data_IF_673005570508
#
_entry.id   IF_673005570508
#
_cell.length_a   1.000
_cell.length_b   1.000
_cell.length_c   1.000
_cell.angle_alpha   90.00
_cell.angle_beta   90.00
_cell.angle_gamma   90.00
#
_symmetry.space_group_name_H-M   'P 1'
#
loop_
_entity.id
_entity.type
_entity.pdbx_description
1 polymer ?
#
# COMPACT_ATOMS: atom_id res chain seq x y z
N UNK A 1 7.84 -15.37 8.67
CA UNK A 1 7.00 -15.79 6.99
C UNK A 1 6.39 -14.53 7.21
N UNK A 2 6.75 -13.77 5.81
CA UNK A 2 5.64 -12.44 5.75
C UNK A 2 5.16 -12.26 4.33
N UNK A 3 4.09 -11.89 4.22
CA UNK A 3 3.26 -12.06 2.96
C UNK A 3 2.69 -10.28 2.98
N UNK A 4 3.18 -10.19 1.57
CA UNK A 4 2.77 -8.81 0.74
C UNK A 4 1.45 -9.07 0.06
N UNK A 5 0.18 -8.12 0.21
CA UNK A 5 -0.89 -8.10 -0.86
C UNK A 5 -0.99 -7.06 -1.38
N UNK A 6 -0.79 -6.99 -2.63
CA UNK A 6 -0.93 -6.17 -3.61
C UNK A 6 -2.38 -5.81 -3.78
N UNK A 7 -3.41 -4.84 -3.69
CA UNK A 7 -4.66 -4.72 -4.04
C UNK A 7 -4.54 -3.96 -5.78
N UNK A 8 -5.18 -4.12 -6.66
CA UNK A 8 -5.18 -3.19 -7.77
C UNK A 8 -6.29 -2.98 -8.38
N UNK A 9 -7.14 -1.93 -8.19
CA UNK A 9 -8.13 -1.29 -8.96
C UNK A 9 -8.14 -0.92 -10.42
N UNK A 10 -8.23 -1.47 -11.47
CA UNK A 10 -8.34 -0.86 -12.80
C UNK A 10 -9.32 -0.46 -13.06
N UNK A 11 -8.93 1.08 -13.23
CA UNK A 11 -10.19 1.91 -14.21
C UNK A 11 -10.61 2.03 -15.64
N UNK A 12 -11.59 2.10 -15.88
CA UNK A 12 -12.36 2.01 -17.43
C UNK A 12 -11.02 2.50 -18.30
N UNK A 13 -10.15 2.43 -19.12
CA UNK A 13 -9.71 2.97 -20.38
C UNK A 13 -8.12 3.56 -20.56
N UNK A 14 -7.96 3.46 -19.43
CA UNK A 14 -6.08 3.47 -19.23
C UNK A 14 -4.86 2.39 -19.69
N UNK A 15 -4.63 2.58 -20.35
CA UNK A 15 -3.52 1.19 -20.53
C UNK A 15 -2.43 1.04 -19.38
N UNK A 16 -2.28 0.35 -18.51
CA UNK A 16 -1.05 0.15 -17.89
C UNK A 16 0.38 -0.09 -18.70
N UNK A 17 1.02 1.47 -19.03
CA UNK A 17 1.68 1.94 -19.60
C UNK A 17 3.38 1.08 -19.03
N UNK A 18 3.27 -0.18 -19.33
CA UNK A 18 4.73 -1.10 -19.66
C UNK A 18 5.89 -0.35 -21.13
N UNK A 19 6.14 0.56 -20.41
CA UNK A 19 7.23 1.36 -22.05
C UNK A 19 8.27 0.62 -21.78
N UNK A 20 8.59 -0.35 -22.63
CA UNK A 20 9.80 -0.55 -22.48
C UNK A 20 10.64 0.75 -23.17
N UNK A 21 11.37 1.77 -22.71
CA UNK A 21 12.21 2.88 -23.08
C UNK A 21 13.69 2.09 -23.68
N UNK A 22 13.43 1.59 -24.96
CA UNK A 22 14.53 1.46 -26.27
C UNK A 22 15.30 3.06 -26.26
N UNK A 23 15.94 3.27 -25.83
CA UNK A 23 16.76 4.01 -26.21
C UNK A 23 18.71 3.69 -25.71
N UNK A 24 19.52 3.40 -27.23
CA UNK A 24 21.09 2.77 -26.89
C UNK A 24 22.00 4.12 -26.27
N UNK A 25 22.45 4.48 -25.41
CA UNK A 25 23.44 5.25 -24.85
C UNK A 25 24.29 4.27 -24.40
N UNK A 26 25.39 4.97 -24.93
CA UNK A 26 26.57 4.08 -25.25
C UNK A 26 27.79 4.24 -24.11
N UNK A 27 28.72 3.50 -24.03
CA UNK A 27 29.02 2.85 -22.95
C UNK A 27 30.16 3.44 -22.30
N UNK A 28 30.62 4.20 -21.04
CA UNK A 28 31.63 4.31 -20.20
C UNK A 28 31.62 4.42 -19.00
N UNK A 29 31.32 3.55 -18.00
CA UNK A 29 31.55 3.23 -16.61
C UNK A 29 31.09 1.98 -15.86
N UNK A 30 31.86 1.71 -14.67
CA UNK A 30 32.09 0.63 -14.53
C UNK A 30 30.50 -0.29 -13.76
N UNK A 31 31.22 -1.79 -12.97
CA UNK A 31 29.76 -2.71 -13.29
C UNK A 31 29.03 -2.79 -12.56
N UNK A 32 29.34 -1.31 -11.40
CA UNK A 32 28.58 -1.37 -10.23
C UNK A 32 27.39 -0.81 -10.38
N UNK A 33 27.26 0.08 -11.02
CA UNK A 33 26.00 0.96 -11.23
C UNK A 33 25.33 0.49 -12.33
N UNK A 34 25.30 -0.69 -12.68
CA UNK A 34 24.37 -1.26 -14.02
C UNK A 34 22.78 -2.05 -13.17
N UNK A 35 22.88 -2.26 -11.96
CA UNK A 35 21.72 -2.44 -11.49
C UNK A 35 20.57 -1.51 -10.98
N UNK A 36 20.18 -0.76 -12.01
CA UNK A 36 18.78 -0.29 -11.87
C UNK A 36 18.00 -0.19 -13.04
N UNK A 37 16.92 -1.14 -12.80
CA UNK A 37 15.62 -0.81 -13.35
C UNK A 37 14.66 -2.27 -13.69
N UNK A 38 14.24 -2.99 -13.14
CA UNK A 38 13.10 -3.51 -12.76
C UNK A 38 12.46 -3.48 -11.89
N UNK A 39 11.72 -2.52 -11.55
CA UNK A 39 9.94 -2.25 -10.13
C UNK A 39 10.38 -3.42 -9.62
N UNK A 40 10.15 -4.03 -8.45
CA UNK A 40 10.63 -4.62 -7.47
C UNK A 40 12.20 -5.39 -7.50
N UNK A 41 12.83 -4.11 -6.82
CA UNK A 41 14.11 -4.20 -6.46
C UNK A 41 13.73 -5.83 -5.50
N UNK A 42 14.87 -7.09 -5.84
CA UNK A 42 15.18 -8.13 -5.38
C UNK A 42 15.74 -7.62 -3.89
N UNK A 43 14.48 -8.56 -3.36
CA UNK A 43 14.75 -8.87 -1.56
C UNK A 43 15.95 -9.89 -1.80
N UNK A 44 17.33 -9.61 -1.28
CA UNK A 44 18.24 -10.67 -0.99
C UNK A 44 18.15 -12.03 -0.32
N UNK A 45 18.93 -13.13 0.07
CA UNK A 45 18.63 -14.33 0.21
C UNK A 45 18.10 -14.92 1.24
N UNK A 46 17.47 -14.08 2.13
CA UNK A 46 17.14 -14.26 3.82
C UNK A 46 15.80 -13.76 4.41
N UNK A 47 15.10 -13.96 3.23
CA UNK A 47 13.49 -13.86 3.10
C UNK A 47 12.49 -14.61 2.06
N UNK A 48 11.73 -15.23 2.93
CA UNK A 48 10.90 -16.00 2.50
C UNK A 48 9.16 -15.59 2.40
N UNK A 49 8.85 -14.91 1.34
CA UNK A 49 8.19 -13.87 1.09
C UNK A 49 6.62 -14.41 -0.24
N UNK A 50 5.64 -14.16 0.22
CA UNK A 50 4.46 -14.36 -0.60
C UNK A 50 4.40 -13.04 -1.42
N UNK A 51 3.85 -12.42 -2.34
CA UNK A 51 3.11 -11.26 -3.18
C UNK A 51 1.52 -12.07 -4.11
N UNK A 52 0.88 -11.38 -2.91
CA UNK A 52 -0.96 -11.75 -4.06
C UNK A 52 -1.11 -10.49 -4.36
N UNK A 53 -1.59 -10.68 -5.81
CA UNK A 53 -2.08 -8.94 -6.83
C UNK A 53 -3.40 -9.95 -6.85
N UNK A 54 -4.45 -8.73 -6.28
CA UNK A 54 -5.88 -9.08 -6.02
C UNK A 54 -5.98 -7.84 -7.45
N UNK A 55 -6.90 -8.33 -8.51
CA UNK A 55 -7.12 -7.14 -9.70
C UNK A 55 -8.93 -7.54 -9.82
N UNK A 56 -9.36 -6.29 -10.33
CA UNK A 56 -11.07 -6.04 -10.39
C UNK A 56 -10.43 -5.13 -11.68
N UNK A 57 -11.49 -5.83 -12.88
CA UNK A 57 -11.43 -4.67 -13.80
C UNK A 57 -12.90 -5.05 -14.21
N UNK A 58 -13.49 -3.65 -14.86
CA UNK A 58 -14.81 -3.64 -15.66
C UNK A 58 -14.87 -3.95 -17.37
N UNK A 59 -15.49 -5.04 -17.12
CA UNK A 59 -15.70 -5.70 -18.20
C UNK A 59 -16.52 -6.94 -17.99
N UNK A 60 -17.95 -7.21 -19.01
CA UNK A 60 -19.01 -8.08 -18.73
C UNK A 60 -17.77 -9.79 -19.46
N UNK A 61 -17.97 -10.62 -18.40
CA UNK A 61 -17.32 -12.01 -18.36
C UNK A 61 -17.73 -12.87 -19.71
N UNK A 62 -16.71 -12.22 -20.90
CA UNK A 62 -16.47 -13.23 -21.56
C UNK A 62 -15.26 -14.18 -21.64
N UNK A 63 -14.93 -15.01 -21.52
CA UNK A 63 -13.89 -15.94 -21.34
C UNK A 63 -12.68 -16.15 -21.99
N UNK A 64 -12.13 -15.07 -22.29
CA UNK A 64 -11.15 -14.76 -22.45
C UNK A 64 -9.75 -13.35 -22.29
N UNK A 65 -8.84 -13.48 -21.88
CA UNK A 65 -7.97 -12.69 -21.46
C UNK A 65 -7.38 -12.20 -20.21
N UNK A 66 -6.58 -12.54 -19.24
CA UNK A 66 -6.49 -12.07 -18.11
C UNK A 66 -5.65 -11.01 -19.07
N UNK A 67 -5.52 -9.93 -18.58
CA UNK A 67 -4.70 -9.15 -19.05
C UNK A 67 -3.23 -9.29 -18.99
N UNK A 68 -2.44 -9.35 -20.08
CA UNK A 68 -0.76 -9.97 -20.26
C UNK A 68 -0.18 -9.66 -19.35
N UNK A 69 -0.60 -8.51 -18.89
CA UNK A 69 0.30 -8.09 -17.78
C UNK A 69 0.25 -8.96 -16.61
N UNK A 70 -0.62 -9.54 -16.16
CA UNK A 70 -1.25 -10.14 -14.97
C UNK A 70 -0.63 -11.25 -14.75
N UNK A 71 -0.79 -12.12 -16.15
CA UNK A 71 -0.18 -13.39 -16.50
C UNK A 71 1.48 -13.43 -16.50
N UNK A 72 2.19 -12.52 -16.70
CA UNK A 72 3.58 -12.14 -16.70
C UNK A 72 4.09 -12.04 -15.37
N UNK A 73 3.02 -11.12 -14.56
CA UNK A 73 3.09 -11.05 -13.36
C UNK A 73 3.12 -12.18 -12.11
N UNK A 74 1.94 -12.91 -12.63
CA UNK A 74 1.73 -14.96 -12.31
C UNK A 74 3.53 -15.37 -12.34
N UNK A 75 4.42 -14.63 -13.54
CA UNK A 75 5.62 -15.95 -13.56
C UNK A 75 6.16 -15.67 -12.78
N UNK A 76 6.46 -14.42 -12.17
CA UNK A 76 7.91 -14.39 -11.41
C UNK A 76 7.55 -14.90 -10.02
N UNK A 77 8.62 -15.54 -9.35
CA UNK A 77 8.71 -16.05 -8.31
C UNK A 77 7.92 -15.47 -7.04
N UNK A 78 7.26 -16.37 -6.42
CA UNK A 78 6.73 -15.63 -4.78
C UNK A 78 5.64 -14.63 -5.14
N UNK A 79 5.65 -14.71 -6.78
CA UNK A 79 3.86 -13.80 -6.95
C UNK A 79 2.76 -15.04 -7.10
N UNK A 80 1.83 -14.55 -6.64
CA UNK A 80 0.43 -15.20 -6.94
C UNK A 80 -0.48 -14.25 -7.26
N UNK A 81 -1.57 -14.02 -8.12
CA UNK A 81 -2.76 -13.98 -8.89
C UNK A 81 -3.73 -14.36 -8.77
N UNK A 82 -4.73 -13.34 -7.30
CA UNK A 82 -5.64 -13.74 -7.43
C UNK A 82 -7.16 -12.88 -7.75
N UNK A 83 -7.74 -13.50 -9.08
CA UNK A 83 -8.62 -12.58 -9.52
C UNK A 83 -10.03 -12.62 -9.00
N UNK A 84 -10.62 -11.60 -8.84
CA UNK A 84 -12.40 -11.48 -8.79
C UNK A 84 -13.14 -11.94 -10.25
N UNK A 85 -13.92 -12.18 -9.71
CA UNK A 85 -15.02 -12.55 -10.50
C UNK A 85 -16.17 -12.01 -10.88
N UNK A 86 -16.22 -10.57 -10.10
CA UNK A 86 -16.83 -9.61 -10.35
C UNK A 86 -16.22 -8.37 -9.73
N UNK A 87 -16.81 -6.91 -9.99
CA UNK A 87 -15.86 -6.06 -8.95
C UNK A 87 -16.43 -6.32 -7.36
N UNK A 88 -15.72 -6.53 -6.33
CA UNK A 88 -15.38 -6.57 -5.42
C UNK A 88 -14.87 -5.70 -4.58
N UNK A 89 -14.40 -4.44 -5.00
CA UNK A 89 -13.86 -3.47 -4.48
C UNK A 89 -12.53 -3.30 -3.61
N UNK A 90 -12.13 -2.43 -3.39
CA UNK A 90 -10.68 -2.62 -3.03
C UNK A 90 -10.87 -3.41 -1.30
N UNK A 91 -11.78 -3.14 -0.35
CA UNK A 91 -11.89 -3.62 0.89
C UNK A 91 -12.03 -5.36 0.87
N UNK A 92 -12.86 -5.92 -0.19
CA UNK A 92 -13.44 -6.60 0.06
C UNK A 92 -11.98 -7.91 -0.90
N UNK A 93 -11.58 -7.17 -1.75
CA UNK A 93 -10.33 -7.46 -2.24
C UNK A 93 -9.15 -7.30 -1.63
N UNK A 94 -8.86 -6.73 -0.57
CA UNK A 94 -8.05 -6.96 0.41
C UNK A 94 -8.05 -7.89 1.72
N UNK A 95 -9.04 -7.85 2.06
CA UNK A 95 -9.74 -9.18 2.77
C UNK A 95 -9.58 -10.63 2.12
N UNK A 96 -9.80 -10.73 1.01
CA UNK A 96 -9.63 -11.93 0.29
C UNK A 96 -7.92 -12.27 0.38
N UNK A 97 -7.21 -11.39 -0.32
CA UNK A 97 -5.97 -11.28 -0.74
C UNK A 97 -5.21 -12.13 1.00
N UNK A 98 -5.55 -11.10 1.60
CA UNK A 98 -5.15 -11.05 3.51
C UNK A 98 -5.76 -12.44 3.62
N UNK A 99 -6.67 -13.38 3.57
CA UNK A 99 -7.27 -14.95 4.09
C UNK A 99 -6.45 -15.73 3.06
N UNK A 100 -6.17 -15.47 2.19
CA UNK A 100 -5.19 -16.14 0.90
C UNK A 100 -3.32 -16.31 1.57
N UNK A 101 -2.99 -15.08 1.82
CA UNK A 101 -2.19 -15.11 2.47
C UNK A 101 -1.53 -15.99 3.51
N UNK A 102 -0.14 -16.27 3.53
CA UNK A 102 0.17 -17.11 4.97
C UNK A 102 1.45 -16.54 6.04
N UNK A 103 2.09 -15.44 5.78
CA UNK A 103 2.69 -14.73 6.28
C UNK A 103 2.13 -13.98 7.97
N UNK A 104 3.10 -13.96 8.70
CA UNK A 104 2.41 -14.21 10.48
C UNK A 104 2.13 -12.10 10.04
N UNK A 105 2.79 -11.70 9.34
CA UNK A 105 2.49 -10.43 8.93
C UNK A 105 1.87 -9.91 7.52
N UNK A 106 1.16 -8.93 7.53
CA UNK A 106 0.64 -8.95 5.93
C UNK A 106 0.86 -7.36 5.61
N UNK A 107 1.26 -7.14 5.10
CA UNK A 107 1.64 -5.94 4.43
C UNK A 107 0.91 -5.19 3.15
N UNK A 108 -0.35 -4.19 3.14
CA UNK A 108 -1.12 -3.63 1.96
C UNK A 108 -0.24 -2.59 1.77
N UNK A 109 0.25 -2.70 -0.01
CA UNK A 109 0.35 -1.53 -0.82
C UNK A 109 -0.36 -1.81 -2.09
N UNK A 110 -0.63 -0.18 -2.33
CA UNK A 110 -1.47 -0.15 -3.64
C UNK A 110 -0.92 -0.29 -4.49
N UNK A 111 -1.33 -0.51 -5.91
CA UNK A 111 -0.60 -0.68 -7.37
C UNK A 111 0.13 0.36 -7.64
N UNK A 112 0.34 1.34 -7.59
CA UNK A 112 1.14 2.63 -8.24
C UNK A 112 1.80 3.19 -6.86
N UNK A 113 2.86 2.24 -6.39
CA UNK A 113 3.91 2.83 -5.45
C UNK A 113 5.53 2.19 -5.70
N UNK A 114 6.39 3.22 -5.49
CA UNK A 114 7.82 2.50 -5.46
C UNK A 114 8.32 2.44 -3.67
N UNK A 115 8.92 1.02 -3.65
CA UNK A 115 9.50 1.12 -2.23
C UNK A 115 10.77 1.49 -2.49
N UNK A 116 11.22 2.39 -1.13
CA UNK A 116 12.99 2.65 -1.17
C UNK A 116 13.61 1.43 -0.61
N UNK A 117 15.03 1.87 -0.49
CA UNK A 117 15.88 0.90 0.04
C UNK A 117 15.55 0.93 1.50
N UNK A 118 15.97 -0.46 2.10
CA UNK A 118 15.34 -0.91 3.71
C UNK A 118 14.13 -0.90 3.84
N UNK A 119 13.34 -0.10 3.14
CA UNK A 119 11.70 -0.19 3.36
C UNK A 119 11.25 -1.06 4.33
N UNK A 120 11.14 -2.18 4.40
CA UNK A 120 10.63 -3.00 5.00
C UNK A 120 11.11 -2.92 6.58
N UNK A 121 12.41 -3.05 6.66
CA UNK A 121 13.82 -3.84 8.14
C UNK A 121 12.82 -2.67 9.43
N UNK A 122 12.25 -1.37 9.01
CA UNK A 122 12.08 -0.81 10.13
C UNK A 122 10.55 -1.00 10.67
N UNK A 123 9.67 -1.20 9.72
CA UNK A 123 7.87 -2.15 9.73
C UNK A 123 8.12 -2.67 10.77
N UNK A 124 8.79 -3.76 10.08
CA UNK A 124 8.99 -5.35 10.80
C UNK A 124 9.44 -5.01 12.50
N UNK A 125 10.63 -4.59 12.34
CA UNK A 125 10.87 -4.24 13.94
C UNK A 125 9.98 -3.66 14.62
N UNK A 126 9.38 -2.64 14.09
CA UNK A 126 8.60 -1.68 15.11
C UNK A 126 7.22 -3.01 15.19
N UNK A 127 6.68 -3.38 14.93
CA UNK A 127 5.61 -4.53 14.72
C UNK A 127 5.88 -5.44 15.54
N UNK A 128 7.08 -5.74 16.23
CA UNK A 128 7.78 -6.76 16.73
C UNK A 128 7.68 -6.14 17.96
N UNK A 129 8.14 -5.23 18.82
CA UNK A 129 7.97 -4.52 19.59
C UNK A 129 6.45 -4.21 20.22
N UNK A 130 5.84 -3.72 19.25
CA UNK A 130 4.36 -3.44 19.60
C UNK A 130 3.11 -4.30 18.23
N UNK A 131 2.72 -5.28 18.90
CA UNK A 131 2.62 -6.56 17.85
C UNK A 131 0.89 -6.29 17.72
N UNK A 132 0.18 -5.08 18.21
CA UNK A 132 -0.73 -4.51 18.31
C UNK A 132 -1.00 -3.60 17.77
N UNK A 133 0.03 -2.57 16.96
CA UNK A 133 0.05 -1.82 16.37
C UNK A 133 -0.16 -2.01 14.58
N UNK A 134 -0.87 -1.11 13.96
CA UNK A 134 -0.85 -1.35 12.72
C UNK A 134 0.23 0.39 12.46
N UNK A 135 1.83 -0.20 11.66
CA UNK A 135 2.71 0.33 11.21
C UNK A 135 3.03 0.92 9.96
N UNK A 136 2.53 2.39 9.46
CA UNK A 136 2.93 2.49 8.12
C UNK A 136 4.43 3.36 7.69
N UNK A 137 4.59 3.28 6.42
CA UNK A 137 6.21 4.08 6.07
C UNK A 137 5.23 5.45 6.09
N UNK A 138 6.38 6.14 5.81
CA UNK A 138 6.54 7.37 5.62
C UNK A 138 5.91 7.36 3.83
N UNK A 139 4.98 8.19 3.38
CA UNK A 139 4.49 8.33 2.09
C UNK A 139 4.99 9.22 1.42
N UNK A 140 6.05 9.37 0.18
CA UNK A 140 6.73 9.98 -0.21
C UNK A 140 5.98 10.20 -1.81
N UNK A 141 6.00 11.38 -2.74
CA UNK A 141 4.99 11.70 -3.60
C UNK A 141 5.86 11.46 -4.81
N UNK A 142 5.22 10.69 -5.68
CA UNK A 142 5.64 10.19 -7.06
C UNK A 142 4.79 10.89 -8.31
N UNK A 143 5.06 12.14 -8.34
CA UNK A 143 4.47 12.76 -9.97
C UNK A 143 3.93 12.02 -10.89
N UNK A 144 2.50 12.25 -10.65
CA UNK A 144 1.45 11.31 -12.16
C UNK A 144 1.94 11.89 -13.45
N UNK A 145 2.78 13.04 -13.90
CA UNK A 145 2.63 13.26 -14.85
C UNK A 145 4.38 12.85 -15.48
N UNK A 146 5.59 13.82 -14.77
CA UNK A 146 6.59 13.14 -14.62
C UNK A 146 7.24 11.96 -14.30
N UNK A 147 6.81 11.18 -12.82
CA UNK A 147 6.78 10.04 -12.50
C UNK A 147 8.40 10.55 -11.22
N UNK A 148 8.66 11.65 -10.99
CA UNK A 148 9.35 12.24 -10.25
C UNK A 148 8.94 11.78 -8.85
N UNK A 149 10.15 11.15 -8.17
CA UNK A 149 10.00 10.69 -6.94
C UNK A 149 10.64 12.02 -6.18
N UNK A 150 10.18 12.44 -4.87
CA UNK A 150 10.15 13.41 -4.23
C UNK A 150 9.67 12.81 -2.66
N UNK A 151 10.85 13.31 -2.10
CA UNK A 151 10.87 12.89 -0.56
C UNK A 151 10.10 13.99 0.22
N UNK A 152 9.30 13.35 0.86
CA UNK A 152 8.37 14.13 1.77
C UNK A 152 8.89 14.81 3.04
N UNK A 153 8.71 15.06 4.12
CA UNK A 153 8.89 15.63 5.66
C UNK A 153 8.83 14.18 6.39
N UNK A 154 9.39 14.23 7.41
CA UNK A 154 9.31 13.31 8.10
C UNK A 154 7.82 13.62 9.77
N UNK A 155 7.18 14.49 9.49
CA UNK A 155 6.86 15.26 10.60
C UNK A 155 4.99 15.32 10.14
N UNK A 156 4.92 14.57 9.05
CA UNK A 156 3.68 14.60 9.09
C UNK A 156 2.42 13.16 9.48
N UNK A 157 1.51 13.30 10.31
CA UNK A 157 0.79 12.47 10.35
C UNK A 157 -1.36 12.44 10.35
N UNK A 158 -1.22 11.36 9.92
CA UNK A 158 -3.11 10.92 9.41
C UNK A 158 -3.50 11.78 10.33
N UNK A 159 -4.82 12.65 10.12
CA UNK A 159 -5.94 12.83 10.67
C UNK A 159 -6.93 12.75 9.78
N UNK A 160 -8.02 13.53 10.36
CA UNK A 160 -9.39 13.79 9.41
C UNK A 160 -10.08 15.03 9.97
N UNK A 161 -11.22 15.65 9.14
CA UNK A 161 -12.07 16.49 9.48
C UNK A 161 -13.27 16.25 10.21
N UNK A 162 -14.40 16.48 10.59
CA UNK A 162 -15.72 17.16 10.65
C UNK A 162 -16.47 15.82 10.15
N UNK A 163 -16.11 15.82 8.80
CA UNK A 163 -17.08 14.99 7.48
C UNK A 163 -16.43 14.32 7.50
N UNK A 164 -15.46 13.84 8.23
CA UNK A 164 -14.28 12.36 8.17
C UNK A 164 -13.75 12.08 6.78
N UNK A 165 -12.99 13.18 5.98
CA UNK A 165 -12.07 13.08 5.31
C UNK A 165 -10.83 12.95 5.86
N UNK A 166 -10.06 11.91 5.43
CA UNK A 166 -8.74 12.15 5.42
C UNK A 166 -7.57 13.50 5.13
N UNK A 167 -7.04 13.81 6.14
CA UNK A 167 -6.07 15.14 5.86
C UNK A 167 -4.74 14.41 6.80
N UNK A 168 -3.34 15.06 6.31
CA UNK A 168 -2.61 15.72 6.41
C UNK A 168 -2.00 16.31 7.81
N UNK A 169 -2.00 16.24 8.47
CA UNK A 169 -1.99 17.07 9.90
C UNK A 169 0.13 17.20 10.20
N UNK A 170 0.48 18.27 10.59
CA UNK A 170 2.23 18.59 11.29
C UNK A 170 1.97 17.98 12.34
N UNK A 171 3.16 17.47 12.59
CA UNK A 171 3.24 17.25 14.47
C UNK A 171 3.62 18.28 15.24
N UNK A 172 2.79 18.54 16.41
CA UNK A 172 2.84 19.59 17.22
C UNK A 172 3.96 19.55 17.75
N UNK A 173 4.43 20.80 18.14
CA UNK A 173 5.84 21.17 18.89
C UNK A 173 6.45 20.32 20.14
N UNK A 174 4.92 19.64 20.85
CA UNK A 174 5.51 18.80 21.92
C UNK A 174 5.61 17.16 20.99
N UNK A 175 4.53 17.10 20.13
CA UNK A 175 4.90 16.00 19.44
C UNK A 175 6.58 15.72 19.30
N UNK A 176 6.84 17.01 18.62
CA UNK A 176 8.21 17.04 17.98
C UNK A 176 9.39 16.30 19.06
N UNK A 177 9.32 17.53 20.36
CA UNK A 177 10.17 17.35 21.14
C UNK A 177 9.96 16.21 22.33
N UNK A 178 9.20 14.98 21.91
CA UNK A 178 8.92 14.02 22.63
C UNK A 178 9.44 12.91 22.08
N UNK A 179 10.18 12.73 20.43
CA UNK A 179 10.73 12.11 19.72
C UNK A 179 12.83 12.74 20.11
N UNK A 180 12.95 11.13 20.12
CA UNK A 180 14.84 11.17 20.69
C UNK A 180 15.18 12.00 19.17
N UNK A 181 14.54 11.70 18.25
CA UNK A 181 15.79 12.32 16.84
C UNK A 181 14.49 11.83 15.70
N UNK A 182 15.00 12.55 14.06
CA UNK A 182 13.89 12.23 12.92
C UNK A 182 13.70 11.15 13.09
N UNK A 183 14.66 10.12 13.39
CA UNK A 183 14.32 8.76 12.93
C UNK A 183 13.45 7.77 13.54
N UNK A 184 13.01 8.57 15.17
CA UNK A 184 12.14 7.52 16.09
C UNK A 184 10.29 7.57 15.51
N UNK A 185 9.88 6.59 15.52
CA UNK A 185 8.19 6.60 15.18
C UNK A 185 7.82 7.42 16.14
N UNK A 186 6.35 7.52 15.41
CA UNK A 186 5.72 8.66 16.40
C UNK A 186 4.28 7.80 15.64
N UNK A 187 3.61 8.12 16.81
CA UNK A 187 1.80 8.10 16.62
C UNK A 187 0.80 8.90 15.79
N UNK A 188 0.30 8.52 14.79
CA UNK A 188 -0.90 8.75 13.83
C UNK A 188 -2.03 8.56 14.32
N UNK A 189 -3.13 9.11 14.78
CA UNK A 189 -4.70 9.37 14.68
C UNK A 189 -5.03 8.11 13.82
N UNK A 190 -4.48 8.20 12.82
CA UNK A 190 -5.31 7.10 11.40
C UNK A 190 -4.47 7.09 10.10
N UNK A 191 -4.71 5.90 9.89
CA UNK A 191 -3.76 5.31 8.14
C UNK A 191 -4.16 6.29 7.23
N UNK A 192 -3.15 6.31 6.07
CA UNK A 192 -4.00 6.68 4.89
C UNK A 192 -4.52 6.02 4.38
N UNK A 193 -4.62 4.31 4.51
CA UNK A 193 -5.16 3.61 4.16
C UNK A 193 -4.20 2.50 2.68
N UNK A 194 -3.45 3.26 2.18
CA UNK A 194 -3.07 2.65 1.04
C UNK A 194 -1.77 1.65 1.15
N UNK A 195 -0.87 2.03 2.43
CA UNK A 195 0.30 1.43 2.62
C UNK A 195 0.29 1.26 4.24
N UNK A 196 0.39 0.06 4.64
CA UNK A 196 0.50 -0.15 5.84
C UNK A 196 0.64 -1.71 6.14
N UNK A 197 1.49 -2.18 7.26
CA UNK A 197 1.96 -3.45 7.75
C UNK A 197 0.85 -3.34 9.19
N UNK A 198 0.88 -4.74 8.81
CA UNK A 198 -0.17 -5.55 10.36
C UNK A 198 -0.27 -7.10 10.81
N UNK A 199 -0.03 -7.27 12.11
CA UNK A 199 0.13 -8.50 12.63
C UNK A 199 -1.08 -9.37 12.00
N UNK A 200 -0.59 -11.04 11.65
CA UNK A 200 -2.08 -11.46 10.96
C UNK A 200 -3.45 -11.70 12.10
N UNK A 201 -2.77 -11.83 13.44
CA UNK A 201 -3.83 -12.60 14.13
C UNK A 201 -4.06 -11.20 14.96
N UNK A 202 -3.34 -9.90 14.56
CA UNK A 202 -3.86 -9.12 15.17
C UNK A 202 -5.14 -8.18 13.99
N UNK A 203 -4.73 -8.29 12.92
CA UNK A 203 -6.14 -8.27 11.77
C UNK A 203 -7.08 -9.20 12.19
N UNK A 204 -6.88 -10.30 12.37
CA UNK A 204 -8.21 -11.42 12.39
C UNK A 204 -9.06 -10.82 14.14
N UNK A 205 -8.26 -10.67 14.96
CA UNK A 205 -9.04 -9.90 16.01
C UNK A 205 -9.77 -8.21 16.02
N UNK A 206 -8.95 -7.39 14.68
CA UNK A 206 -10.11 -6.57 14.70
C UNK A 206 -11.44 -6.65 13.98
N UNK A 207 -10.96 -8.05 13.37
CA UNK A 207 -12.50 -8.27 12.70
C UNK A 207 -12.42 -7.97 11.37
N UNK A 208 -11.05 -8.02 10.86
CA UNK A 208 -10.72 -7.64 9.19
C UNK A 208 -11.54 -5.98 9.07
N UNK A 209 -11.57 -5.52 7.77
CA UNK A 209 -12.17 -4.48 7.31
C UNK A 209 -13.79 -5.09 7.44
N UNK A 210 -14.64 -4.13 7.81
CA UNK A 210 -16.21 -4.42 7.83
C UNK A 210 -16.54 -4.84 5.94
N UNK A 211 -16.85 -5.92 6.25
CA UNK A 211 -17.61 -6.61 4.74
C UNK A 211 -18.55 -5.37 4.14
N UNK A 212 -19.35 -4.77 4.93
CA UNK A 212 -20.82 -3.85 4.64
C UNK A 212 -20.28 -2.47 3.97
N UNK A 213 -18.18 -2.03 4.26
CA UNK A 213 -18.10 -1.27 3.32
C UNK A 213 -17.76 -1.81 1.83
N UNK A 214 -18.17 -0.61 0.69
CA UNK A 214 -18.40 -1.27 -0.51
C UNK A 214 -17.31 0.23 -1.48
N UNK A 215 -17.06 -0.56 -2.57
CA UNK A 215 -15.79 0.13 -3.49
C UNK A 215 -14.48 0.42 -3.06
N UNK A 216 -14.56 1.72 -2.03
CA UNK A 216 -13.56 2.93 -1.73
C UNK A 216 -13.85 3.58 -0.42
N UNK A 217 -13.39 4.40 0.24
CA UNK A 217 -13.47 4.75 1.28
C UNK A 217 -14.08 4.38 2.75
N UNK A 218 -13.62 5.37 3.92
CA UNK A 218 -13.36 4.82 5.26
C UNK A 218 -12.87 4.08 5.79
N UNK A 219 -12.76 3.13 4.91
CA UNK A 219 -11.42 1.76 5.11
C UNK A 219 -10.21 2.84 6.21
N UNK A 220 -9.62 2.69 5.67
CA UNK A 220 -8.74 3.61 6.67
C UNK A 220 -8.85 4.66 7.79
N UNK A 221 -9.97 4.95 8.01
CA UNK A 221 -10.79 5.14 9.10
C UNK A 221 -10.98 4.49 10.23
N UNK A 222 -12.09 3.46 9.76
CA UNK A 222 -12.72 2.58 10.49
C UNK A 222 -11.65 1.61 11.33
N UNK A 223 -10.21 1.19 10.44
CA UNK A 223 -9.67 0.65 10.96
C UNK A 223 -8.71 1.30 11.85
N UNK A 224 -8.18 2.37 11.79
CA UNK A 224 -7.59 3.48 12.48
C UNK A 224 -7.95 3.20 14.33
N UNK A 225 -9.83 3.36 14.10
CA UNK A 225 -10.31 3.18 15.15
C UNK A 225 -10.83 1.98 15.41
N UNK A 226 -10.44 0.96 14.93
CA UNK A 226 -10.68 0.02 15.30
C UNK A 226 -9.52 -0.64 16.39
N UNK A 227 -8.51 0.19 15.70
CA UNK A 227 -6.88 -0.23 16.21
C UNK A 227 -6.96 0.88 17.33
N UNK A 228 -6.85 1.87 17.50
CA UNK A 228 -6.95 3.03 18.95
C UNK A 228 -8.12 2.37 19.78
N UNK A 229 -9.34 2.10 19.88
CA UNK A 229 -10.78 1.94 20.76
C UNK A 229 -10.65 0.18 21.06
N UNK A 230 -9.66 -0.71 20.56
CA UNK A 230 -9.08 -1.97 20.71
C UNK A 230 -7.86 -2.51 21.58
N UNK A 231 -7.50 -0.81 21.80
CA UNK A 231 -6.19 -1.40 22.48
C UNK A 231 -4.92 -1.30 22.02
N UNK A 232 -4.62 -0.86 20.53
CA UNK A 232 -3.77 -0.96 19.50
C UNK A 232 -3.21 0.26 19.32
N UNK A 233 -2.53 0.46 18.55
CA UNK A 233 -1.90 2.09 17.93
C UNK A 233 -1.74 1.90 16.61
N UNK A 234 -1.72 3.07 16.35
CA UNK A 234 -1.24 3.36 14.38
C UNK A 234 -0.19 4.36 14.88
N UNK A 235 0.97 3.43 14.13
CA UNK A 235 2.25 4.24 14.38
C UNK A 235 2.98 4.09 12.66
N UNK A 236 3.52 5.55 12.53
CA UNK A 236 4.64 5.76 11.35
C UNK A 236 6.32 6.00 11.75
N UNK A 237 6.81 4.72 10.88
CA UNK A 237 7.96 4.51 10.80
C UNK A 237 8.85 5.60 9.97
N UNK A 238 9.80 6.72 9.91
CA UNK A 238 10.19 7.50 9.24
C UNK A 238 11.31 7.11 8.54
N UNK A 239 11.90 6.07 8.76
CA UNK A 239 12.81 5.05 8.36
C UNK A 239 12.69 3.89 6.99
N UNK A 240 11.16 3.84 6.80
CA UNK A 240 10.54 3.01 5.71
C UNK A 240 9.61 4.17 4.97
N UNK A 241 10.14 3.93 3.89
CA UNK A 241 9.82 5.34 2.81
C UNK A 241 9.21 4.66 1.74
N UNK A 242 8.18 4.94 0.94
CA UNK A 242 7.53 4.53 -0.22
C UNK A 242 6.75 5.56 -0.74
N UNK A 243 7.06 5.62 -1.89
CA UNK A 243 6.95 6.45 -2.62
C UNK A 243 5.08 6.08 -3.44
N UNK A 244 4.26 7.04 -3.78
CA UNK A 244 2.78 6.81 -3.85
C UNK A 244 2.65 7.94 -4.88
N UNK A 245 2.11 7.46 -6.18
CA UNK A 245 1.45 8.32 -7.19
C UNK A 245 -0.07 9.06 -6.68
N UNK A 246 -0.08 10.13 -6.41
CA UNK A 246 -1.29 10.95 -5.43
C UNK A 246 -1.86 11.44 -7.06
N UNK A 247 -3.33 11.09 -7.16
CA UNK A 247 -4.30 11.45 -8.65
C UNK A 247 -4.79 12.65 -8.32
N UNK A 248 -5.55 13.75 -9.09
CA UNK A 248 -6.17 14.62 -8.81
C UNK A 248 -7.52 14.24 -8.56
N UNK A 249 -7.96 13.21 -9.47
CA UNK A 249 -9.46 12.57 -9.38
C UNK A 249 -9.82 11.02 -9.39
N UNK A 250 -10.28 10.14 -8.84
CA UNK A 250 -10.61 8.81 -9.06
C UNK A 250 -10.73 8.34 -10.19
N UNK A 251 -9.75 7.10 -10.70
CA UNK A 251 -10.06 6.78 -12.29
C UNK A 251 -10.61 5.81 -12.25
N UNK A 252 -11.67 5.59 -11.34
CA UNK A 252 -12.70 4.59 -11.23
C UNK A 252 -14.55 4.84 -10.81
N UNK A 253 -15.51 4.16 -11.32
CA UNK A 253 -16.57 4.31 -11.58
C UNK A 253 -16.93 3.99 -9.84
N UNK A 254 -17.91 4.57 -9.63
CA UNK A 254 -19.11 3.78 -8.02
C UNK A 254 -20.07 3.28 -8.85
N UNK A 255 -20.52 2.07 -8.30
CA UNK A 255 -21.84 2.06 -9.31
C UNK A 255 -22.62 2.49 -8.11
N UNK A 256 -24.28 3.24 -8.58
CA UNK A 256 -25.10 3.81 -7.79
C UNK A 256 -24.53 5.40 -7.73
N UNK A 257 -23.43 5.66 -8.23
CA UNK A 257 -23.00 6.83 -7.72
C UNK A 257 -22.08 7.02 -6.08
N UNK A 258 -22.46 8.01 -5.54
CA UNK A 258 -21.30 8.73 -4.42
C UNK A 258 -21.85 8.21 -2.90
N UNK A 259 -23.20 7.97 -2.90
CA UNK A 259 -23.89 8.45 -2.17
C UNK A 259 -23.72 7.04 -0.50
N UNK A 260 -22.84 6.08 -0.95
CA UNK A 260 -22.85 5.05 0.18
C UNK A 260 -21.19 4.67 -0.19
N UNK A 261 -20.40 5.74 -0.44
CA UNK A 261 -19.17 5.98 -0.77
C UNK A 261 -18.22 6.73 0.14
N UNK A 262 -19.10 7.87 0.98
CA UNK A 262 -18.56 8.94 1.64
C UNK A 262 -19.48 8.91 3.38
N UNK A 263 -18.74 8.10 3.88
CA UNK A 263 -18.84 8.77 5.28
C UNK A 263 -16.93 8.81 5.93
#
# INVERSE_FOLDING_TARGET
MHTYTLSAQAGNGEQNVIRKTGQKVHLQGTPEEEIQKINIRRPSEKSTRNCHVSQSSQGTCHSAILSSDGLLLAGLPKVRLLRNDQREGLIRSRVRGADASTGETIFFLDSHCEVNQGWVLPLLELIRQKPKAIVCPVIDVIDQDTLDYRATGTVLKGGFDWGLHFRWVPLTPEEKETRKDVTSPYRSPVIAGGLFLIWRKWWEQLGKYDPGLEIWGAENLEMSFKAWQCGGSVEVSPCSRIGHVFRKRHPYSFPDGNANTYL
#
